data_IF_900436230228
#
_entry.id   IF_900436230228
#
_cell.length_a   1.000
_cell.length_b   1.000
_cell.length_c   1.000
_cell.angle_alpha   90.00
_cell.angle_beta   90.00
_cell.angle_gamma   90.00
#
_symmetry.space_group_name_H-M   'P 1'
#
loop_
_entity.id
_entity.type
_entity.pdbx_description
1 polymer ?
#
# COMPACT_ATOMS: atom_id res chain seq x y z
N UNK A 1 7.75 41.41 22.31
CA UNK A 1 6.56 40.89 22.01
C UNK A 1 5.97 40.15 23.33
N UNK A 2 5.29 40.17 24.06
CA UNK A 2 4.87 39.36 25.32
C UNK A 2 3.63 38.34 24.71
N UNK A 3 4.75 37.12 24.54
CA UNK A 3 4.05 35.67 24.39
C UNK A 3 2.80 35.05 25.04
N UNK A 4 1.46 35.27 25.35
CA UNK A 4 0.70 34.72 25.80
C UNK A 4 0.91 33.67 25.86
N UNK A 5 0.91 32.98 27.04
CA UNK A 5 0.80 31.66 27.51
C UNK A 5 -0.61 30.44 26.70
N UNK A 6 -0.95 30.87 26.64
CA UNK A 6 -2.21 30.50 25.50
C UNK A 6 -1.62 29.73 24.57
N UNK A 7 -0.70 30.51 23.96
CA UNK A 7 -0.05 30.10 22.13
C UNK A 7 0.81 28.88 22.95
N UNK A 8 1.36 29.00 24.12
CA UNK A 8 2.97 28.50 24.36
C UNK A 8 1.72 26.76 23.85
N UNK A 9 0.37 26.83 24.93
CA UNK A 9 -0.25 25.48 25.19
C UNK A 9 -0.87 24.82 24.15
N UNK A 10 -0.77 25.74 22.63
CA UNK A 10 -1.60 25.52 21.83
C UNK A 10 -0.66 24.86 21.17
N UNK A 11 0.55 25.06 20.92
CA UNK A 11 2.07 24.81 20.42
C UNK A 11 2.36 23.69 20.99
N UNK A 12 2.18 22.92 21.97
CA UNK A 12 2.35 21.78 22.51
C UNK A 12 1.35 21.02 22.28
N UNK A 13 -0.12 21.15 22.16
CA UNK A 13 -0.96 20.19 22.26
C UNK A 13 -0.33 20.14 20.54
N UNK A 14 -0.49 20.41 19.09
CA UNK A 14 -0.37 20.53 18.31
C UNK A 14 1.15 19.80 17.74
N UNK A 15 2.08 19.70 18.26
CA UNK A 15 3.04 18.86 18.55
C UNK A 15 3.08 17.41 18.75
N UNK A 16 1.92 16.89 19.75
CA UNK A 16 1.87 15.71 20.43
C UNK A 16 1.28 14.91 19.74
N UNK A 17 0.15 15.44 18.87
CA UNK A 17 -0.62 14.84 17.86
C UNK A 17 0.36 14.40 16.50
N UNK A 18 1.33 14.74 16.21
CA UNK A 18 2.05 14.79 14.70
C UNK A 18 3.04 13.50 15.42
N UNK A 19 3.46 13.00 16.52
CA UNK A 19 4.26 11.73 17.12
C UNK A 19 3.73 10.45 16.72
N UNK A 20 2.12 10.29 16.77
CA UNK A 20 2.12 8.74 16.56
C UNK A 20 1.47 8.21 15.77
N UNK A 21 2.48 8.74 14.57
CA UNK A 21 1.94 8.04 12.81
C UNK A 21 2.98 7.33 12.58
N UNK A 22 4.16 6.92 12.94
CA UNK A 22 5.16 6.14 12.53
C UNK A 22 5.16 4.71 13.24
N UNK A 23 4.40 3.89 13.12
CA UNK A 23 4.57 2.44 13.08
C UNK A 23 4.96 1.94 11.72
N UNK A 24 6.09 1.78 11.81
CA UNK A 24 6.71 0.87 10.54
C UNK A 24 6.61 -0.37 10.81
N UNK A 25 6.19 -0.84 10.30
CA UNK A 25 5.59 -2.86 10.40
C UNK A 25 6.58 -3.55 8.96
N UNK A 26 6.37 -5.16 9.22
CA UNK A 26 6.60 -5.74 7.54
C UNK A 26 5.24 -6.30 8.03
N UNK A 27 4.80 -6.13 6.50
CA UNK A 27 3.60 -6.57 5.58
C UNK A 27 4.06 -7.55 4.40
N UNK A 28 3.48 -8.52 4.34
CA UNK A 28 3.28 -9.36 2.66
C UNK A 28 2.44 -9.06 2.10
N UNK A 29 2.96 -8.38 0.58
CA UNK A 29 2.05 -8.50 -0.48
C UNK A 29 2.15 -9.58 -1.13
N UNK A 30 0.60 -10.08 -1.44
CA UNK A 30 0.28 -10.83 -2.35
C UNK A 30 -0.61 -10.79 -3.49
N UNK A 31 0.14 -11.05 -5.13
CA UNK A 31 -0.17 -10.70 -5.96
C UNK A 31 -0.32 -12.01 -6.90
N UNK A 32 -1.70 -12.07 -6.85
CA UNK A 32 -2.12 -13.02 -7.97
C UNK A 32 -2.44 -12.92 -9.04
N UNK A 33 -1.59 -13.74 -10.39
CA UNK A 33 -1.87 -12.96 -11.64
C UNK A 33 -2.30 -14.34 -12.14
N UNK A 34 -4.12 -13.63 -12.73
CA UNK A 34 -4.58 -14.65 -14.06
C UNK A 34 -4.57 -14.24 -15.60
N UNK A 35 -4.25 -15.14 -16.71
CA UNK A 35 -4.64 -14.63 -17.74
C UNK A 35 -5.81 -15.95 -18.36
N UNK A 36 -6.43 -14.63 -19.39
CA UNK A 36 -7.46 -15.08 -19.78
C UNK A 36 -7.40 -14.99 -21.21
N UNK A 37 -8.14 -15.50 -22.56
CA UNK A 37 -7.91 -15.16 -23.53
C UNK A 37 -8.21 -16.30 -25.13
N UNK A 38 -6.41 -16.73 -24.16
CA UNK A 38 -6.31 -18.32 -25.32
C UNK A 38 -6.03 -19.28 -24.85
N UNK A 39 -5.99 -20.44 -25.39
CA UNK A 39 -5.96 -21.90 -25.13
C UNK A 39 -4.20 -21.76 -24.60
N UNK A 40 -3.69 -22.77 -23.68
CA UNK A 40 -2.54 -22.81 -23.47
C UNK A 40 -1.59 -21.78 -22.47
N UNK A 41 -2.21 -20.55 -22.05
CA UNK A 41 -1.96 -20.05 -20.86
C UNK A 41 -1.64 -20.44 -19.72
N UNK A 42 -0.65 -19.83 -19.43
CA UNK A 42 0.09 -20.55 -17.86
C UNK A 42 -1.47 -20.34 -16.82
N UNK A 43 -0.95 -21.16 -16.03
CA UNK A 43 -2.00 -21.21 -14.79
C UNK A 43 -1.56 -20.23 -13.91
N UNK A 44 -2.96 -19.60 -13.14
CA UNK A 44 -2.85 -18.70 -12.54
C UNK A 44 -1.76 -19.02 -11.21
N UNK A 45 -1.22 -17.80 -10.92
CA UNK A 45 0.38 -18.22 -9.82
C UNK A 45 0.27 -16.47 -8.62
N UNK A 46 0.91 -17.03 -8.09
CA UNK A 46 0.68 -15.90 -6.75
C UNK A 46 2.17 -15.93 -6.79
N UNK A 47 2.42 -14.46 -6.38
CA UNK A 47 4.04 -13.52 -6.23
C UNK A 47 3.68 -13.46 -4.92
N UNK A 48 4.82 -13.23 -4.05
CA UNK A 48 4.44 -12.73 -2.48
C UNK A 48 5.90 -11.74 -2.44
N UNK A 49 5.66 -10.59 -1.61
CA UNK A 49 7.07 -9.54 -1.87
C UNK A 49 7.06 -8.91 0.08
N UNK A 50 7.83 -9.07 0.75
CA UNK A 50 7.99 -8.25 1.99
C UNK A 50 7.61 -6.89 1.57
N UNK A 51 6.74 -5.93 2.29
CA UNK A 51 6.84 -4.44 2.53
C UNK A 51 7.26 -4.18 3.82
N UNK A 52 8.10 -3.16 4.11
CA UNK A 52 8.20 -2.66 5.51
C UNK A 52 7.75 -1.15 5.53
N UNK A 53 6.91 -1.24 5.74
CA UNK A 53 6.42 0.47 5.99
C UNK A 53 5.18 0.62 7.05
N UNK A 54 4.62 1.37 6.89
CA UNK A 54 3.28 2.13 7.48
C UNK A 54 2.25 1.63 6.88
N UNK A 55 1.32 1.12 7.94
CA UNK A 55 0.17 0.23 7.13
C UNK A 55 -0.38 0.15 5.91
N UNK A 56 -0.75 2.05 5.82
CA UNK A 56 -1.45 2.14 4.87
C UNK A 56 -0.49 2.65 3.35
N UNK A 57 0.33 2.70 3.65
CA UNK A 57 1.90 2.89 2.61
C UNK A 57 1.84 1.95 2.80
N UNK A 58 2.23 0.58 2.79
CA UNK A 58 2.38 -0.36 2.65
C UNK A 58 1.20 -0.96 2.18
N UNK A 59 -0.01 -0.79 2.16
CA UNK A 59 -1.26 -1.09 1.26
C UNK A 59 -1.63 -0.57 -0.18
N UNK A 60 -1.30 0.94 -0.05
CA UNK A 60 -1.08 1.50 -1.03
C UNK A 60 -0.18 0.99 -2.25
N UNK A 61 0.93 0.89 -1.48
CA UNK A 61 2.34 0.00 -2.80
C UNK A 61 1.72 -1.15 -3.00
N UNK A 62 1.02 -1.99 -2.15
CA UNK A 62 0.94 -3.26 -2.55
C UNK A 62 -0.49 -3.22 -3.84
N UNK A 63 -1.26 -2.20 -3.54
CA UNK A 63 -2.13 -2.34 -4.28
C UNK A 63 -2.02 -0.86 -5.36
N UNK A 64 -1.26 -0.62 -5.72
CA UNK A 64 -0.87 0.02 -6.70
C UNK A 64 -0.06 -0.96 -7.81
N UNK A 65 0.18 -2.07 -8.07
CA UNK A 65 0.33 -2.82 -8.56
C UNK A 65 -0.52 -3.75 -9.35
N UNK A 66 -2.14 -3.75 -8.38
CA UNK A 66 -3.44 -4.49 -8.89
C UNK A 66 -3.74 -3.48 -10.22
N UNK A 67 -3.67 -4.48 -11.42
CA UNK A 67 -4.25 -4.15 -12.54
C UNK A 67 -4.98 -4.97 -13.61
N UNK A 68 -5.41 -4.59 -14.88
CA UNK A 68 -6.14 -5.59 -16.06
C UNK A 68 -5.00 -4.95 -16.93
N UNK A 69 -4.72 -5.76 -17.87
CA UNK A 69 -3.90 -5.65 -18.92
C UNK A 69 -4.07 -6.31 -19.82
N UNK A 70 -3.96 -5.76 -21.12
CA UNK A 70 -4.66 -6.27 -22.65
C UNK A 70 -3.79 -6.13 -23.07
N UNK A 71 -2.97 -7.37 -23.79
CA UNK A 71 -2.09 -7.65 -24.90
C UNK A 71 -2.52 -8.19 -26.14
N UNK A 72 -3.48 -7.52 -27.08
CA UNK A 72 -3.88 -8.22 -28.16
C UNK A 72 -5.08 -8.99 -27.78
N UNK A 73 -5.33 -10.28 -27.76
CA UNK A 73 -6.33 -11.04 -27.37
C UNK A 73 -6.18 -12.18 -25.85
N UNK A 74 -5.51 -11.49 -25.31
CA UNK A 74 -4.82 -11.58 -23.74
C UNK A 74 -5.33 -10.76 -22.52
N UNK A 75 -5.80 -10.97 -21.91
CA UNK A 75 -5.98 -10.47 -20.87
C UNK A 75 -5.49 -10.67 -19.28
N UNK A 76 -4.62 -9.86 -18.59
CA UNK A 76 -3.66 -10.54 -17.65
C UNK A 76 -4.49 -9.55 -16.52
N UNK A 77 -5.30 -10.08 -15.09
CA UNK A 77 -5.03 -9.68 -14.24
C UNK A 77 -4.57 -9.89 -13.14
N UNK A 78 -3.98 -8.85 -12.66
CA UNK A 78 -2.93 -8.70 -11.55
C UNK A 78 -3.72 -8.29 -10.37
N UNK A 79 -3.54 -9.33 -9.41
CA UNK A 79 -4.83 -8.45 -8.11
C UNK A 79 -3.85 -8.87 -7.30
N UNK A 80 -3.66 -7.55 -6.46
CA UNK A 80 -2.51 -7.64 -5.05
C UNK A 80 -3.23 -7.04 -3.86
N UNK A 81 -2.85 -7.46 -2.70
CA UNK A 81 -3.62 -7.69 -1.50
C UNK A 81 -2.31 -7.67 -0.55
N UNK A 82 -2.82 -7.09 0.51
CA UNK A 82 -1.50 -6.91 1.15
C UNK A 82 -2.11 -7.78 2.84
N UNK A 83 -1.25 -8.87 3.44
CA UNK A 83 -1.59 -9.69 4.31
C UNK A 83 -0.40 -9.33 5.65
#
# INVERSE_FOLDING_TARGET
MKLRPGVLLAFAFVMILTTMTSCVRKYYCQCEITYSGQAGLPKPHTNEYEIKDTKKKAEQLCTANSGEYTNGDIKTKESCQLY
#
